data_IF_295454940218
#
_entry.id   IF_295454940218
#
_cell.length_a   1.000
_cell.length_b   1.000
_cell.length_c   1.000
_cell.angle_alpha   90.00
_cell.angle_beta   90.00
_cell.angle_gamma   90.00
#
_symmetry.space_group_name_H-M   'P 1'
#
loop_
_entity.id
_entity.type
_entity.pdbx_description
1 polymer ?
#
# COMPACT_ATOMS: atom_id res chain seq x y z
N UNK A 1 22.57 2.35 12.72
CA UNK A 1 21.98 1.44 12.74
C UNK A 1 20.59 0.83 12.98
N UNK A 2 20.07 0.78 13.66
CA UNK A 2 18.50 0.54 14.38
C UNK A 2 17.89 0.76 12.60
N UNK A 3 17.77 1.88 12.45
CA UNK A 3 16.97 3.02 11.34
C UNK A 3 17.00 1.75 10.08
N UNK A 4 18.09 1.01 9.70
CA UNK A 4 18.31 0.76 8.49
C UNK A 4 17.18 -0.52 8.50
N UNK A 5 17.08 -1.16 9.51
CA UNK A 5 15.98 -2.49 9.84
C UNK A 5 14.79 -1.69 10.39
N UNK A 6 14.59 -0.54 10.93
CA UNK A 6 13.51 -0.03 11.45
C UNK A 6 12.90 0.37 10.08
N UNK A 7 13.37 1.27 9.49
CA UNK A 7 12.52 1.54 8.07
C UNK A 7 12.27 0.63 7.28
N UNK A 8 12.29 -0.27 6.81
CA UNK A 8 11.78 -1.42 6.12
C UNK A 8 11.03 -2.16 6.33
N UNK A 9 11.09 -2.50 8.22
CA UNK A 9 10.34 -3.19 8.79
C UNK A 9 8.62 -2.12 8.84
N UNK A 10 9.27 -0.85 9.02
CA UNK A 10 7.70 0.06 8.74
C UNK A 10 7.19 0.33 7.77
N UNK A 11 7.82 -0.31 6.56
CA UNK A 11 7.53 -0.65 5.16
C UNK A 11 6.93 -1.74 5.02
N UNK A 12 6.99 -2.81 5.61
CA UNK A 12 6.15 -4.29 5.57
C UNK A 12 5.45 -3.84 6.35
N UNK A 13 4.85 -3.16 7.53
CA UNK A 13 3.82 -2.99 8.30
C UNK A 13 2.30 -2.33 7.41
N UNK A 14 3.39 -0.94 6.44
CA UNK A 14 2.48 -0.61 5.86
C UNK A 14 2.07 -1.06 4.86
N UNK A 15 2.69 -2.30 3.88
CA UNK A 15 2.30 -3.32 3.22
C UNK A 15 1.26 -4.15 3.72
N UNK A 16 1.43 -4.54 4.73
CA UNK A 16 0.40 -5.26 5.53
C UNK A 16 -0.72 -4.50 5.49
N UNK A 17 -0.92 -3.21 6.35
CA UNK A 17 -1.77 -2.64 6.73
C UNK A 17 -2.94 -2.09 5.14
N UNK A 18 -2.30 -1.77 4.26
CA UNK A 18 -2.89 -2.08 2.55
C UNK A 18 -3.59 -2.96 2.51
N UNK A 19 -3.06 -4.48 2.21
CA UNK A 19 -3.68 -5.73 2.20
C UNK A 19 -5.24 -6.20 3.03
N UNK A 20 -4.25 -5.18 4.67
CA UNK A 20 -5.77 -5.28 5.52
C UNK A 20 -6.49 -4.58 5.45
N UNK A 21 -6.72 -3.55 4.68
CA UNK A 21 -7.80 -2.78 4.23
C UNK A 21 -8.72 -3.30 2.99
N UNK A 22 -7.58 -3.68 2.22
CA UNK A 22 -8.40 -3.89 0.71
C UNK A 22 -8.71 -5.50 1.23
N UNK A 23 -8.38 -6.11 2.03
CA UNK A 23 -9.51 -7.31 2.43
C UNK A 23 -10.60 -6.96 3.57
N UNK A 24 -11.02 -5.96 3.94
CA UNK A 24 -11.40 -5.66 4.86
C UNK A 24 -13.36 -5.37 4.56
N UNK A 25 -13.55 -4.97 3.26
CA UNK A 25 -14.59 -5.71 2.88
C UNK A 25 -15.15 -6.43 2.48
N UNK A 26 -14.37 -7.39 2.05
CA UNK A 26 -14.70 -9.02 2.09
C UNK A 26 -15.39 -9.81 3.10
N UNK A 27 -14.55 -9.20 4.32
CA UNK A 27 -15.20 -9.38 5.89
C UNK A 27 -16.38 -8.92 6.41
N UNK A 28 -16.28 -7.58 6.05
CA UNK A 28 -17.02 -6.74 7.05
C UNK A 28 -18.68 -6.25 5.96
N UNK A 29 -18.44 -6.27 4.63
CA UNK A 29 -19.41 -6.30 4.16
C UNK A 29 -20.80 -7.87 4.51
N UNK A 30 -22.01 -7.17 4.58
CA UNK A 30 -22.91 -8.41 4.47
C UNK A 30 -22.93 -9.23 3.03
N UNK A 31 -22.74 -8.52 2.06
CA UNK A 31 -22.60 -9.35 0.16
C UNK A 31 -20.83 -8.91 0.49
N UNK A 32 -20.24 -10.10 0.07
CA UNK A 32 -19.15 -10.17 -0.60
C UNK A 32 -18.86 -10.42 -1.99
N UNK A 33 -20.04 -10.57 -2.95
CA UNK A 33 -20.49 -10.96 -3.94
C UNK A 33 -20.16 -9.05 -4.42
N UNK A 34 -20.67 -7.93 -3.98
CA UNK A 34 -21.12 -6.70 -3.91
C UNK A 34 -20.06 -5.71 -3.96
N UNK A 35 -18.49 -6.75 -3.20
CA UNK A 35 -17.12 -5.94 -2.89
C UNK A 35 -16.69 -5.80 -4.65
N UNK A 36 -16.62 -7.04 -4.99
CA UNK A 36 -16.09 -6.65 -6.85
C UNK A 36 -16.31 -5.44 -7.51
N UNK A 37 -18.10 -5.64 -7.22
CA UNK A 37 -18.32 -4.71 -7.69
C UNK A 37 -18.26 -2.67 -7.64
N UNK A 38 -18.22 -2.89 -6.04
CA UNK A 38 -17.42 -1.82 -5.73
C UNK A 38 -16.09 -1.34 -5.74
N UNK A 39 -15.02 -2.27 -5.63
CA UNK A 39 -13.56 -1.82 -6.24
C UNK A 39 -13.93 -2.02 -7.86
N UNK A 40 -14.90 -2.66 -9.01
CA UNK A 40 -14.96 -2.16 -10.10
C UNK A 40 -15.34 -0.45 -10.74
N UNK A 41 -15.76 -0.45 -9.85
CA UNK A 41 -16.60 1.01 -10.21
C UNK A 41 -16.04 2.04 -10.44
N UNK A 42 -14.22 2.43 -10.04
CA UNK A 42 -13.78 3.64 -10.11
C UNK A 42 -12.79 3.55 -10.88
N UNK A 43 -12.29 4.49 -11.93
CA UNK A 43 -11.10 4.72 -13.24
C UNK A 43 -9.96 3.79 -12.80
N UNK A 44 -9.96 3.63 -12.16
CA UNK A 44 -8.50 2.65 -11.65
C UNK A 44 -9.05 1.30 -10.44
N UNK A 45 -8.92 -0.10 -10.66
CA UNK A 45 -9.16 -0.96 -9.80
C UNK A 45 -8.09 -0.93 -8.48
N UNK A 46 -8.49 -0.89 -7.03
CA UNK A 46 -7.50 -0.79 -6.45
C UNK A 46 -6.38 -1.75 -6.16
N UNK A 47 -7.39 -3.19 -6.16
CA UNK A 47 -6.15 -4.44 -6.18
C UNK A 47 -4.99 -4.55 -6.81
N UNK A 48 -5.06 -3.26 -7.52
CA UNK A 48 -3.48 -2.88 -8.22
C UNK A 48 -2.48 -2.44 -6.85
N UNK A 49 -3.01 -2.35 -5.68
CA UNK A 49 -2.18 -1.51 -4.91
C UNK A 49 -1.72 -2.52 -4.05
N UNK A 50 -2.89 -3.92 -3.90
CA UNK A 50 -2.68 -5.13 -3.34
C UNK A 50 -0.97 -5.94 -3.69
N UNK A 51 -0.93 -5.84 -5.38
CA UNK A 51 0.00 -6.47 -6.62
C UNK A 51 1.02 -5.60 -5.80
N UNK A 52 1.01 -4.80 -6.00
CA UNK A 52 2.21 -3.43 -5.63
C UNK A 52 2.51 -4.15 -3.61
N UNK A 53 2.05 -4.28 -3.00
CA UNK A 53 1.94 -4.37 -1.17
C UNK A 53 2.60 -5.56 -1.07
N UNK A 54 2.53 -6.65 -2.35
CA UNK A 54 2.88 -7.98 -1.74
C UNK A 54 4.50 -8.41 -2.43
N UNK A 55 4.56 -7.03 -3.86
CA UNK A 55 6.15 -7.07 -4.06
C UNK A 55 6.85 -6.51 -2.93
N UNK A 56 6.06 -5.23 -2.86
CA UNK A 56 7.36 -4.50 -1.75
C UNK A 56 7.21 -4.78 -0.28
N UNK A 57 6.33 -5.92 0.04
CA UNK A 57 6.67 -7.06 1.47
C UNK A 57 7.86 -7.70 1.23
N UNK A 58 8.37 -8.46 -0.11
CA UNK A 58 9.26 -9.07 -0.48
C UNK A 58 10.45 -8.00 -0.36
N UNK A 59 10.31 -7.25 -1.04
CA UNK A 59 11.70 -6.29 -1.45
C UNK A 59 12.22 -5.46 0.10
N UNK A 60 11.02 -5.34 1.00
CA UNK A 60 11.61 -4.35 2.33
C UNK A 60 12.11 -5.99 3.39
N UNK A 61 11.30 -6.97 2.95
CA UNK A 61 12.10 -7.83 3.65
C UNK A 61 13.62 -8.51 3.31
N UNK A 62 13.50 -8.48 1.85
CA UNK A 62 14.63 -8.62 1.51
C UNK A 62 16.00 -7.74 1.62
N UNK A 63 15.76 -6.61 1.47
CA UNK A 63 16.37 -5.45 1.70
C UNK A 63 16.87 -5.52 3.44
N UNK A 64 15.94 -5.38 4.42
CA UNK A 64 16.11 -5.75 5.72
C UNK A 64 17.05 -7.11 5.98
N UNK A 65 17.24 -7.80 5.51
CA UNK A 65 17.77 -8.91 5.87
C UNK A 65 18.77 -9.13 4.67
N UNK A 66 19.32 -7.93 3.92
CA UNK A 66 20.23 -8.05 3.29
C UNK A 66 20.78 -8.66 2.10
N UNK A 67 19.60 -9.20 1.53
CA UNK A 67 19.52 -10.31 0.45
C UNK A 67 19.12 -9.20 -0.93
N UNK A 68 18.77 -8.30 -0.93
CA UNK A 68 19.07 -7.15 -1.87
C UNK A 68 19.70 -6.01 -1.59
N UNK A 69 20.19 -5.20 -2.44
CA UNK A 69 21.34 -3.45 -2.10
C UNK A 69 19.94 -2.71 -1.36
N UNK A 70 20.31 -2.14 -0.23
CA UNK A 70 19.43 -1.37 0.14
C UNK A 70 19.01 -0.24 -0.15
N UNK A 71 19.84 0.31 -1.36
CA UNK A 71 19.81 1.50 -2.05
C UNK A 71 18.65 1.13 -3.00
N UNK A 72 18.84 -0.15 -3.84
CA UNK A 72 17.41 -0.12 -4.70
C UNK A 72 16.61 -1.21 -4.19
N UNK A 73 16.49 -1.42 -2.65
CA UNK A 73 15.10 -2.10 -2.12
C UNK A 73 14.80 -0.36 -1.87
N UNK A 74 15.33 0.58 -1.08
CA UNK A 74 14.88 1.63 -0.59
C UNK A 74 13.95 2.32 -1.89
N UNK A 75 14.66 2.40 -3.10
CA UNK A 75 14.35 2.99 -4.35
C UNK A 75 12.71 2.40 -4.99
N UNK A 76 12.76 1.21 -4.90
CA UNK A 76 11.90 0.37 -5.56
C UNK A 76 10.54 0.99 -4.28
N UNK A 77 10.33 0.74 -3.47
CA UNK A 77 9.60 1.25 -2.52
C UNK A 77 9.00 2.30 -2.42
N UNK A 78 10.26 3.56 -3.22
CA UNK A 78 9.49 4.84 -3.07
C UNK A 78 8.77 5.09 -4.51
N UNK A 79 9.43 4.27 -5.18
CA UNK A 79 8.84 4.38 -6.94
C UNK A 79 7.23 3.46 -6.68
N UNK A 80 7.23 2.53 -6.40
CA UNK A 80 6.09 1.91 -5.87
C UNK A 80 4.67 2.48 -5.42
N UNK A 81 5.20 2.83 -4.02
CA UNK A 81 4.88 3.54 -2.71
C UNK A 81 4.13 4.81 -3.64
N UNK A 82 4.56 5.60 -4.40
CA UNK A 82 4.47 6.51 -5.04
C UNK A 82 2.76 6.46 -6.13
N UNK A 83 3.34 5.15 -6.82
CA UNK A 83 2.32 4.56 -7.80
C UNK A 83 0.86 4.53 -6.92
N UNK A 84 1.33 3.67 -6.21
CA UNK A 84 0.39 3.16 -5.19
C UNK A 84 -0.77 4.31 -4.25
N UNK A 85 0.18 5.70 -4.05
CA UNK A 85 -0.73 6.56 -3.63
C UNK A 85 -1.40 6.92 -4.71
N UNK A 86 -0.77 7.34 -5.85
CA UNK A 86 -1.71 7.67 -7.39
C UNK A 86 -2.72 6.69 -7.67
N UNK A 87 -2.60 5.40 -7.51
CA UNK A 87 -3.73 4.40 -7.59
C UNK A 87 -5.26 4.76 -6.55
N UNK A 88 -4.83 4.52 -5.28
CA UNK A 88 -5.91 4.99 -4.02
C UNK A 88 -6.36 6.20 -4.64
N UNK A 89 -5.83 7.12 -4.90
CA UNK A 89 -6.24 8.54 -4.74
C UNK A 89 -7.10 8.64 -6.49
N UNK A 90 -6.94 7.78 -7.66
CA UNK A 90 -7.67 7.69 -8.80
C UNK A 90 -8.54 7.10 -8.18
N UNK A 91 -8.60 5.80 -7.95
CA UNK A 91 -10.13 4.77 -7.62
C UNK A 91 -10.77 5.71 -6.12
N UNK A 92 -10.10 6.74 -5.05
CA UNK A 92 -11.02 7.10 -4.06
C UNK A 92 -12.07 8.05 -4.63
N UNK A 93 -11.47 9.14 -5.45
CA UNK A 93 -11.93 10.17 -6.57
C UNK A 93 -13.25 9.55 -6.98
N UNK A 94 -13.39 8.67 -7.89
CA UNK A 94 -13.81 7.96 -8.86
C UNK A 94 -15.02 6.63 -8.31
N UNK A 95 -14.60 6.16 -7.48
CA UNK A 95 -15.66 5.03 -7.20
C UNK A 95 -17.00 5.23 -6.47
N UNK A 96 -17.71 4.33 -6.83
CA UNK A 96 -19.23 4.79 -6.44
C UNK A 96 -19.63 4.04 -4.82
N UNK A 97 -19.81 4.82 -4.09
CA UNK A 97 -19.90 4.43 -2.71
C UNK A 97 -21.57 3.59 -2.26
N UNK A 98 -21.78 3.99 -3.17
CA UNK A 98 -23.57 3.61 -3.23
C UNK A 98 -23.51 2.19 -3.87
N UNK A 99 -22.56 1.41 -4.49
CA UNK A 99 -22.36 -0.11 -4.73
C UNK A 99 -22.43 -1.08 -4.07
N UNK A 100 -21.98 -0.57 -2.19
CA UNK A 100 -21.92 -1.67 -1.66
C UNK A 100 -22.18 -0.82 -0.04
N UNK A 101 -22.70 -1.71 1.34
CA UNK A 101 -22.95 -1.04 2.41
C UNK A 101 -21.70 -1.28 3.13
N UNK A 102 -20.66 -0.10 2.35
CA UNK A 102 -19.26 -0.15 3.57
C UNK A 102 -19.03 0.88 3.63
N UNK A 103 -18.77 1.34 4.56
CA UNK A 103 -17.90 3.04 5.18
C UNK A 103 -17.44 4.06 4.15
N UNK A 104 -18.02 5.09 3.59
CA UNK A 104 -17.59 6.03 2.68
C UNK A 104 -16.06 6.12 3.21
N UNK A 105 -15.69 6.47 4.67
CA UNK A 105 -14.32 6.35 5.25
C UNK A 105 -13.26 5.54 4.78
N UNK A 106 -13.50 4.05 4.05
CA UNK A 106 -12.42 3.30 3.75
C UNK A 106 -11.76 3.45 2.40
N UNK A 107 -12.64 4.26 1.28
CA UNK A 107 -11.62 4.38 0.40
C UNK A 107 -10.34 5.85 0.85
N UNK A 108 -10.97 6.57 1.93
CA UNK A 108 -9.85 7.44 2.39
C UNK A 108 -8.86 6.73 3.19
N UNK A 109 -8.96 5.91 4.27
CA UNK A 109 -8.12 5.01 4.91
C UNK A 109 -7.29 4.64 3.49
N UNK A 110 -7.72 3.88 2.71
CA UNK A 110 -7.08 2.98 2.05
C UNK A 110 -5.75 3.66 0.54
N UNK A 111 -6.15 5.35 1.27
CA UNK A 111 -4.97 6.56 0.39
C UNK A 111 -4.16 6.56 1.32
N UNK A 112 -4.73 7.00 2.68
CA UNK A 112 -3.70 6.97 3.54
C UNK A 112 -2.65 5.89 4.18
N UNK A 113 -3.45 4.57 3.96
CA UNK A 113 -2.27 3.66 4.09
C UNK A 113 -1.48 3.31 2.91
N UNK A 114 -1.90 3.42 1.89
CA UNK A 114 -1.33 3.74 0.70
C UNK A 114 -0.03 4.44 0.75
N UNK A 115 0.45 5.35 1.86
CA UNK A 115 1.54 6.58 1.87
C UNK A 115 2.42 5.65 2.48
N UNK A 116 2.27 4.78 3.41
CA UNK A 116 3.40 4.03 4.10
C UNK A 116 3.97 3.74 3.66
N UNK A 117 4.32 2.52 3.09
CA UNK A 117 5.39 2.39 1.77
C UNK A 117 6.34 3.27 1.28
N UNK A 118 5.55 4.71 0.63
CA UNK A 118 6.56 5.12 0.25
C UNK A 118 7.13 6.27 1.68
N UNK A 119 6.40 6.83 2.10
CA UNK A 119 7.00 7.17 3.90
C UNK A 119 8.46 6.54 4.01
N UNK A 120 8.05 5.25 4.33
CA UNK A 120 9.01 4.18 5.07
C UNK A 120 10.29 4.36 3.81
N UNK A 121 10.12 4.25 2.59
CA UNK A 121 11.19 4.19 2.07
C UNK A 121 11.92 5.45 1.90
N UNK A 122 11.15 6.41 2.05
CA UNK A 122 11.57 8.03 2.02
C UNK A 122 12.46 8.23 3.17
N UNK A 123 12.34 7.74 4.61
CA UNK A 123 13.12 7.10 5.72
C UNK A 123 14.28 6.04 5.52
N UNK A 124 14.12 5.31 4.53
CA UNK A 124 14.89 4.14 4.58
C UNK A 124 16.41 4.72 3.60
N UNK A 125 15.62 5.82 2.35
CA UNK A 125 16.77 6.43 1.67
C UNK A 125 18.06 7.88 2.44
N UNK A 126 16.86 8.50 3.26
CA UNK A 126 17.62 9.40 4.12
C UNK A 126 18.61 8.31 5.58
N UNK A 127 18.44 7.30 6.08
CA UNK A 127 18.98 6.59 6.84
C UNK A 127 20.36 5.69 6.12
N UNK A 128 20.23 5.64 4.52
CA UNK A 128 21.59 5.24 4.13
C UNK A 128 22.34 6.45 3.37
N UNK A 129 22.08 7.56 3.75
CA UNK A 129 23.04 8.95 3.66
C UNK A 129 22.73 9.01 1.95
N UNK A 130 21.09 8.84 1.21
CA UNK A 130 21.61 8.97 -0.28
C UNK A 130 20.85 10.44 -0.76
N UNK A 131 20.19 11.15 0.46
CA UNK A 131 19.40 12.66 0.40
C UNK A 131 19.98 13.13 1.80
#
# INVERSE_FOLDING_TARGET
MDDLRLAPSVGIVGCLAVLATLAAPYVLAADSAAVGTYYGTGAVNPLVDGLFALVLLIVFAAGREGRTDPGYAAGMGLVFGLFMIGVALAWALTVRVDAVLVSESHRWVLVAVAALPAVASAWYVRALGLV
#
